data_IF_460634090941
#
_entry.id   IF_460634090941
#
_cell.length_a   1.000
_cell.length_b   1.000
_cell.length_c   1.000
_cell.angle_alpha   90.00
_cell.angle_beta   90.00
_cell.angle_gamma   90.00
#
_symmetry.space_group_name_H-M   'P 1'
#
loop_
_entity.id
_entity.type
_entity.pdbx_description
1 polymer ?
#
# COMPACT_ATOMS: atom_id res chain seq x y z
N UNK A 1 -9.73 10.16 5.47
CA UNK A 1 -8.87 10.86 6.67
C UNK A 1 -8.83 12.05 6.38
N UNK A 2 -8.34 13.58 7.58
CA UNK A 2 -8.83 14.30 7.52
C UNK A 2 -7.70 14.71 8.77
N UNK A 3 -7.11 15.71 8.00
CA UNK A 3 -6.18 16.52 9.33
C UNK A 3 -4.99 16.17 9.66
N UNK A 4 -3.99 14.72 9.07
CA UNK A 4 -3.33 13.95 9.36
C UNK A 4 -2.25 15.32 9.55
N UNK A 5 -1.51 15.06 10.62
CA UNK A 5 -0.28 15.90 11.09
C UNK A 5 0.25 14.76 11.33
N UNK A 6 1.80 14.29 10.94
CA UNK A 6 3.02 13.03 11.56
C UNK A 6 4.25 14.13 11.75
N UNK A 7 4.92 13.92 12.60
CA UNK A 7 6.35 14.56 12.32
C UNK A 7 7.65 13.46 13.07
N UNK A 8 9.09 13.47 12.52
CA UNK A 8 9.81 12.75 13.52
C UNK A 8 10.63 13.57 14.37
N UNK A 9 10.63 13.22 15.60
CA UNK A 9 10.86 14.31 16.46
C UNK A 9 10.56 15.77 16.49
N UNK A 10 11.11 16.86 15.85
CA UNK A 10 10.97 18.30 15.35
C UNK A 10 10.51 18.50 13.71
N UNK A 11 10.96 17.72 13.22
CA UNK A 11 10.36 17.57 12.15
C UNK A 11 9.10 17.23 11.76
N UNK A 12 7.99 18.00 10.66
CA UNK A 12 7.19 17.85 10.91
C UNK A 12 6.87 17.36 9.39
N UNK A 13 6.26 16.23 8.74
CA UNK A 13 6.48 15.40 7.87
C UNK A 13 5.60 15.41 7.26
N UNK A 14 3.97 15.62 7.90
CA UNK A 14 2.79 16.03 7.11
C UNK A 14 2.10 17.15 7.91
N UNK A 15 1.52 17.79 7.34
CA UNK A 15 1.01 19.06 7.53
C UNK A 15 -0.10 19.44 7.41
N UNK A 16 -1.37 18.73 7.74
CA UNK A 16 -2.85 18.41 7.65
C UNK A 16 -3.11 17.80 6.10
N UNK A 17 -2.64 16.62 6.28
CA UNK A 17 -3.16 15.92 5.18
C UNK A 17 -4.77 15.36 5.26
N UNK A 18 -5.37 15.45 3.87
CA UNK A 18 -6.93 15.49 3.76
C UNK A 18 -7.01 14.74 2.58
N UNK A 19 -7.93 13.31 2.50
CA UNK A 19 -8.63 13.19 1.20
C UNK A 19 -9.57 11.93 1.79
N UNK A 20 -10.45 11.80 0.71
CA UNK A 20 -11.41 10.78 0.70
C UNK A 20 -11.26 9.79 -0.06
N UNK A 21 -11.37 8.09 -0.28
CA UNK A 21 -11.53 7.29 -1.04
C UNK A 21 -12.98 6.62 -0.78
N UNK A 22 -13.79 6.45 -2.25
CA UNK A 22 -14.48 5.53 -1.62
C UNK A 22 -14.25 3.84 -2.15
N UNK A 23 -15.34 3.11 -2.03
CA UNK A 23 -14.85 1.90 -1.74
C UNK A 23 -14.61 1.22 -3.55
N UNK A 24 -13.64 0.47 -3.71
CA UNK A 24 -13.14 0.28 -5.16
C UNK A 24 -12.50 1.09 -5.79
N UNK A 25 -12.20 2.35 -5.47
CA UNK A 25 -11.50 3.42 -5.92
C UNK A 25 -10.17 2.94 -5.56
N UNK A 26 -9.59 3.31 -6.79
CA UNK A 26 -8.16 3.91 -6.72
C UNK A 26 -6.92 5.13 -7.05
N UNK A 27 -6.73 5.17 -5.88
CA UNK A 27 -6.20 6.97 -5.05
C UNK A 27 -4.40 6.61 -5.62
N UNK A 28 -4.06 7.43 -6.18
CA UNK A 28 -2.91 7.32 -6.74
C UNK A 28 -2.34 9.10 -6.37
N UNK A 29 -0.40 8.43 -5.46
CA UNK A 29 -0.37 9.55 -4.22
C UNK A 29 1.72 9.63 -5.47
N UNK A 30 1.67 11.00 -6.17
CA UNK A 30 3.05 11.37 -6.78
C UNK A 30 3.87 12.50 -5.93
N UNK A 31 5.16 12.34 -6.11
CA UNK A 31 5.78 13.86 -5.27
C UNK A 31 7.01 12.76 -5.21
N UNK A 32 7.95 14.01 -5.11
CA UNK A 32 9.25 14.16 -4.92
C UNK A 32 9.81 12.95 -3.76
N UNK A 33 11.15 12.19 -3.39
CA UNK A 33 11.33 11.54 -2.36
C UNK A 33 11.45 12.68 -1.72
N UNK A 34 11.12 11.86 -0.05
CA UNK A 34 10.78 12.56 1.04
C UNK A 34 10.63 13.35 1.42
N UNK A 35 9.28 13.94 0.42
CA UNK A 35 8.18 14.87 0.63
C UNK A 35 6.74 13.84 1.56
N UNK A 36 7.40 12.79 1.72
CA UNK A 36 5.93 12.03 3.01
C UNK A 36 5.16 11.05 2.60
N UNK A 37 5.36 10.38 1.15
CA UNK A 37 4.60 9.91 0.66
C UNK A 37 4.81 8.15 1.76
N UNK A 38 5.75 7.98 1.95
CA UNK A 38 5.50 6.43 3.27
C UNK A 38 5.45 6.87 4.37
N UNK A 39 5.39 8.16 5.06
CA UNK A 39 4.76 8.70 5.83
C UNK A 39 3.64 8.47 5.82
N UNK A 40 2.71 9.08 5.06
CA UNK A 40 0.99 8.91 4.68
C UNK A 40 0.50 7.68 5.28
N UNK A 41 1.55 6.33 4.23
CA UNK A 41 1.31 4.95 3.62
C UNK A 41 1.06 4.38 5.48
N UNK A 42 2.53 4.71 6.36
CA UNK A 42 2.42 4.00 7.15
C UNK A 42 1.68 4.62 8.67
N UNK A 43 0.90 5.77 8.59
CA UNK A 43 0.07 5.99 9.16
C UNK A 43 -1.54 5.57 8.55
N UNK A 44 -2.07 5.21 7.30
CA UNK A 44 -2.89 4.40 7.24
C UNK A 44 -2.48 3.12 7.38
N UNK A 45 -1.65 2.49 7.03
CA UNK A 45 -1.14 1.24 7.57
C UNK A 45 -1.98 0.99 8.86
N UNK A 46 -1.73 2.21 9.85
CA UNK A 46 -1.43 1.80 11.52
C UNK A 46 0.26 1.65 11.83
N UNK A 47 1.41 1.41 11.28
CA UNK A 47 2.69 1.69 11.69
C UNK A 47 3.18 2.83 12.37
N UNK A 48 2.78 4.15 12.18
CA UNK A 48 3.14 4.85 12.63
C UNK A 48 2.15 5.64 12.52
N UNK A 49 1.75 6.08 14.29
CA UNK A 49 0.70 7.22 15.19
C UNK A 49 1.11 8.67 14.63
N UNK A 50 -0.19 9.13 13.92
CA UNK A 50 -0.30 10.94 14.16
C UNK A 50 0.07 11.23 14.99
N UNK A 51 0.13 12.32 14.98
CA UNK A 51 0.33 13.64 15.95
C UNK A 51 -1.41 13.80 16.37
N UNK A 52 -1.65 14.05 15.28
CA UNK A 52 -2.94 14.87 15.31
C UNK A 52 -4.03 13.93 13.57
N UNK A 53 -5.47 14.40 13.64
CA UNK A 53 -5.71 14.35 12.80
C UNK A 53 -6.69 12.91 12.98
N UNK A 54 -7.68 12.31 12.12
CA UNK A 54 -8.52 11.44 11.73
C UNK A 54 -8.35 10.32 10.77
N UNK A 55 -8.42 9.07 11.02
CA UNK A 55 -8.45 8.08 9.80
C UNK A 55 -9.20 7.20 10.18
N UNK A 56 -10.92 6.91 9.52
CA UNK A 56 -12.10 6.32 9.56
C UNK A 56 -11.93 5.61 7.93
N UNK A 57 -12.19 4.26 8.46
CA UNK A 57 -12.38 3.06 7.38
C UNK A 57 -13.59 2.64 7.80
N UNK A 58 -14.84 2.61 6.68
CA UNK A 58 -16.11 2.22 6.67
C UNK A 58 -16.95 2.38 7.96
N UNK A 59 -16.51 3.75 8.33
CA UNK A 59 -17.16 4.25 9.46
C UNK A 59 -16.43 4.08 11.19
N UNK A 60 -15.83 2.92 10.83
CA UNK A 60 -15.01 3.19 12.25
C UNK A 60 -13.81 3.76 12.14
N UNK A 61 -13.62 4.08 13.20
CA UNK A 61 -12.36 5.32 13.94
C UNK A 61 -10.98 4.10 13.75
N UNK A 62 -9.99 4.00 13.36
CA UNK A 62 -8.43 3.81 13.40
C UNK A 62 -7.74 5.13 14.09
N UNK A 63 -8.00 5.81 13.60
CA UNK A 63 -6.68 7.09 14.60
C UNK A 63 -8.02 8.22 14.66
N UNK A 64 -7.81 8.59 16.21
CA UNK A 64 -9.27 9.81 15.90
C UNK A 64 -8.65 10.32 17.42
N UNK A 65 -9.72 11.61 17.60
CA UNK A 65 -9.46 12.12 18.79
C UNK A 65 -10.58 11.73 19.89
N UNK A 66 -10.10 11.13 21.07
CA UNK A 66 -10.91 10.85 22.14
C UNK A 66 -11.33 11.79 22.82
N UNK A 67 -11.44 13.34 22.72
CA UNK A 67 -12.37 14.65 23.24
C UNK A 67 -11.30 14.34 24.35
N UNK A 68 -9.98 14.52 24.09
CA UNK A 68 -9.29 15.06 25.35
C UNK A 68 -7.51 15.63 24.72
N UNK A 69 -7.72 15.70 23.42
CA UNK A 69 -6.26 15.72 22.42
C UNK A 69 -5.76 14.52 22.35
N UNK A 70 -6.02 13.49 22.51
CA UNK A 70 -5.11 12.32 22.14
C UNK A 70 -5.74 11.38 20.94
N UNK A 71 -4.88 11.00 20.10
CA UNK A 71 -5.00 10.62 19.32
C UNK A 71 -4.56 8.93 19.52
N UNK A 72 -6.01 8.24 19.84
CA UNK A 72 -6.06 6.59 19.76
C UNK A 72 -6.39 5.72 18.22
N UNK A 73 -5.20 4.80 18.38
CA UNK A 73 -5.19 3.86 17.29
C UNK A 73 -6.37 2.75 17.94
N UNK A 74 -7.16 2.21 16.64
CA UNK A 74 -7.90 1.00 16.73
C UNK A 74 -7.32 -0.22 15.63
N UNK A 75 -6.17 -0.93 16.73
CA UNK A 75 -5.67 -1.95 15.94
C UNK A 75 -5.95 -3.02 15.35
N UNK A 76 -7.37 -3.56 15.70
CA UNK A 76 -8.60 -4.37 14.94
C UNK A 76 -8.70 -3.62 13.83
N UNK A 77 -9.45 -2.55 13.91
CA UNK A 77 -10.07 -1.82 12.43
C UNK A 77 -8.44 -1.69 11.83
N UNK A 78 -7.16 -1.11 11.74
CA UNK A 78 -5.92 -0.97 11.33
C UNK A 78 -5.80 -2.37 10.39
N UNK A 79 -5.11 -3.73 11.37
CA UNK A 79 -5.16 -5.23 11.18
C UNK A 79 -6.13 -5.79 9.52
N UNK A 80 -7.49 -5.50 10.35
CA UNK A 80 -8.82 -5.98 9.58
C UNK A 80 -8.75 -5.34 8.34
N UNK A 81 -8.59 -3.66 8.30
CA UNK A 81 -9.38 -2.99 6.77
C UNK A 81 -7.75 -3.21 5.86
N UNK A 82 -6.67 -2.78 6.33
CA UNK A 82 -5.59 -2.20 4.94
C UNK A 82 -4.53 -3.88 5.01
N UNK A 83 -3.88 -4.31 4.08
CA UNK A 83 -2.70 -4.67 3.31
C UNK A 83 -1.73 -4.06 3.14
N UNK A 84 -0.70 -3.59 3.87
CA UNK A 84 0.63 -2.44 3.41
C UNK A 84 1.93 -3.47 2.63
N UNK A 85 1.90 -2.80 1.55
CA UNK A 85 3.23 -3.78 1.07
C UNK A 85 4.18 -2.24 0.92
N UNK A 86 5.40 -2.08 1.71
CA UNK A 86 6.52 -1.04 1.95
C UNK A 86 6.89 -1.17 0.86
N UNK A 87 8.11 -0.07 0.65
CA UNK A 87 9.14 0.07 -0.37
C UNK A 87 10.31 -1.02 -0.68
N UNK A 88 10.66 -1.61 0.88
CA UNK A 88 11.36 -2.54 0.94
C UNK A 88 10.33 -3.60 0.98
N UNK A 89 11.26 -5.19 0.60
CA UNK A 89 10.68 -6.36 1.08
C UNK A 89 10.50 -6.60 2.58
N UNK A 90 9.73 -6.67 3.34
CA UNK A 90 9.84 -6.73 5.05
C UNK A 90 9.97 -8.93 5.04
N UNK A 91 11.06 -9.69 3.97
CA UNK A 91 11.21 -10.80 4.09
C UNK A 91 12.02 -11.59 4.85
N UNK A 92 11.78 -12.94 5.23
CA UNK A 92 12.72 -13.64 6.11
C UNK A 92 14.07 -14.26 4.99
N UNK A 93 15.33 -13.94 4.90
CA UNK A 93 16.21 -14.28 3.35
C UNK A 93 16.48 -15.49 3.53
N UNK A 94 16.31 -16.21 5.08
CA UNK A 94 16.72 -17.31 5.27
C UNK A 94 15.31 -18.66 5.06
N UNK A 95 14.33 -18.32 4.74
CA UNK A 95 13.69 -19.15 4.59
C UNK A 95 12.63 -18.92 3.18
N UNK A 96 11.91 -19.85 2.96
CA UNK A 96 11.48 -20.07 1.60
C UNK A 96 10.19 -19.15 1.46
N UNK A 97 9.64 -18.74 0.37
CA UNK A 97 8.50 -18.46 0.14
C UNK A 97 7.31 -18.98 0.94
N UNK A 98 7.50 -20.07 0.73
CA UNK A 98 6.40 -20.98 1.77
C UNK A 98 6.28 -21.05 2.82
N UNK A 99 7.53 -20.60 3.62
CA UNK A 99 7.78 -20.31 5.07
C UNK A 99 7.25 -18.93 5.46
N UNK A 100 7.52 -18.21 4.40
CA UNK A 100 7.10 -16.68 4.59
C UNK A 100 6.28 -16.65 4.77
N UNK A 101 5.34 -16.94 3.73
CA UNK A 101 3.93 -16.76 3.85
C UNK A 101 2.82 -17.75 4.92
N UNK A 102 3.66 -19.07 5.46
CA UNK A 102 2.95 -19.14 6.40
C UNK A 102 3.19 -18.32 8.03
N UNK A 103 3.79 -17.25 7.95
CA UNK A 103 3.74 -16.36 8.94
C UNK A 103 2.46 -15.92 9.52
N UNK A 104 1.97 -14.99 7.84
CA UNK A 104 1.06 -14.41 7.62
C UNK A 104 -0.26 -14.63 7.21
N UNK A 105 -0.60 -16.49 6.98
CA UNK A 105 -1.74 -17.16 6.58
C UNK A 105 -2.12 -17.59 7.85
N UNK A 106 -3.59 -17.38 7.77
CA UNK A 106 -4.49 -18.19 9.28
C UNK A 106 -3.81 -20.22 9.64
N UNK A 107 -3.84 -20.20 8.64
CA UNK A 107 -3.65 -22.00 8.13
C UNK A 107 -3.16 -22.13 7.12
N UNK A 108 -2.86 -23.43 6.97
CA UNK A 108 -2.48 -24.46 5.92
C UNK A 108 -2.93 -24.71 4.56
N UNK A 109 -4.38 -24.37 4.98
CA UNK A 109 -5.21 -25.31 3.80
C UNK A 109 -5.64 -23.72 3.24
N UNK A 110 -6.06 -22.45 3.75
CA UNK A 110 -6.14 -21.28 3.42
C UNK A 110 -4.91 -20.72 2.27
N UNK A 111 -3.68 -21.05 2.40
CA UNK A 111 -2.36 -20.56 2.23
C UNK A 111 -2.52 -21.68 0.87
N UNK A 112 -2.47 -23.07 0.79
CA UNK A 112 -2.72 -24.02 -0.07
C UNK A 112 -3.64 -23.64 -0.82
N UNK A 113 -4.75 -23.21 -0.88
CA UNK A 113 -5.85 -22.54 -1.76
C UNK A 113 -5.47 -21.42 -2.43
N UNK A 114 -4.67 -20.47 -1.82
CA UNK A 114 -4.51 -19.51 -2.65
C UNK A 114 -3.37 -19.75 -3.55
N UNK A 115 -2.47 -20.25 -3.12
CA UNK A 115 -1.43 -20.80 -4.23
C UNK A 115 -1.95 -21.87 -5.11
N UNK A 116 -3.02 -22.28 -5.20
CA UNK A 116 -3.51 -22.66 -6.27
C UNK A 116 -4.42 -22.27 -7.27
N UNK A 117 -5.47 -21.23 -6.44
CA UNK A 117 -6.62 -20.55 -7.30
C UNK A 117 -6.80 -19.41 -6.83
N UNK A 118 -6.01 -18.79 -5.72
CA UNK A 118 -6.20 -17.09 -5.19
C UNK A 118 -5.14 -16.34 -5.75
N UNK A 119 -5.16 -15.18 -5.09
CA UNK A 119 -4.00 -13.83 -5.14
C UNK A 119 -2.81 -14.38 -5.58
N UNK A 120 -2.04 -15.74 -4.84
CA UNK A 120 -0.79 -15.95 -5.16
C UNK A 120 -0.73 -16.72 -6.20
N UNK A 121 -1.21 -17.62 -6.62
CA UNK A 121 -2.13 -17.65 -8.09
C UNK A 121 -1.36 -16.70 -8.89
N UNK A 122 -2.48 -15.84 -9.26
CA UNK A 122 -2.08 -14.65 -10.02
C UNK A 122 -1.29 -14.42 -10.00
N UNK A 123 -0.36 -14.01 -9.02
CA UNK A 123 0.87 -13.28 -8.79
C UNK A 123 2.08 -14.52 -9.09
N UNK A 124 1.68 -15.86 -9.60
CA UNK A 124 2.90 -17.23 -10.34
C UNK A 124 3.38 -17.11 -9.04
N UNK A 125 2.93 -17.05 -7.23
CA UNK A 125 3.98 -17.19 -6.65
C UNK A 125 4.33 -18.76 -6.30
N UNK A 126 3.03 -19.46 -6.77
CA UNK A 126 3.14 -20.63 -6.70
C UNK A 126 4.26 -21.59 -7.44
N UNK A 127 4.95 -20.86 -8.07
CA UNK A 127 6.15 -21.35 -9.40
C UNK A 127 7.56 -21.44 -8.73
N UNK A 128 7.83 -20.78 -7.69
CA UNK A 128 8.88 -20.54 -6.43
C UNK A 128 8.68 -20.67 -5.53
N UNK A 129 7.69 -21.32 -4.62
CA UNK A 129 7.01 -21.00 -3.29
C UNK A 129 8.09 -21.76 -2.63
N UNK A 130 9.07 -23.11 -3.26
CA UNK A 130 10.36 -23.96 -2.40
C UNK A 130 11.46 -23.06 -2.64
N UNK A 131 11.65 -21.65 -2.86
CA UNK A 131 12.86 -21.36 -3.48
C UNK A 131 13.08 -20.32 -2.35
N UNK A 132 14.17 -20.68 -1.50
CA UNK A 132 14.47 -19.04 -0.57
C UNK A 132 14.90 -18.21 -0.53
N UNK A 133 14.29 -16.90 -0.52
CA UNK A 133 14.00 -15.48 -0.07
C UNK A 133 15.51 -14.86 -0.93
N UNK A 134 16.52 -15.02 -0.16
CA UNK A 134 18.13 -14.55 -0.84
C UNK A 134 18.38 -14.84 -2.19
N UNK A 135 17.47 -16.06 -2.48
CA UNK A 135 17.56 -16.30 -4.44
C UNK A 135 16.71 -15.70 -5.30
N UNK A 136 15.75 -15.32 -4.82
CA UNK A 136 14.81 -14.28 -5.47
C UNK A 136 15.14 -12.97 -5.96
N UNK A 137 14.79 -12.58 -7.41
CA UNK A 137 15.10 -11.56 -7.80
C UNK A 137 14.02 -10.41 -7.16
N UNK A 138 13.79 -8.87 -7.55
CA UNK A 138 12.98 -8.23 -6.97
C UNK A 138 11.81 -7.81 -7.11
N UNK A 139 11.30 -8.47 -8.32
CA UNK A 139 10.03 -8.84 -8.57
C UNK A 139 9.41 -9.65 -8.17
N UNK A 140 9.56 -10.85 -8.26
CA UNK A 140 9.64 -12.20 -7.00
C UNK A 140 9.57 -12.13 -5.64
N UNK A 141 9.86 -10.80 -4.83
CA UNK A 141 10.00 -10.57 -3.68
C UNK A 141 9.15 -9.93 -3.46
N UNK A 142 8.95 -9.08 -4.11
CA UNK A 142 7.81 -8.16 -4.27
C UNK A 142 6.23 -8.57 -4.65
N UNK A 143 6.59 -9.99 -5.20
CA UNK A 143 4.55 -10.82 -5.51
C UNK A 143 4.77 -11.15 -4.58
N UNK A 144 5.77 -11.52 -3.34
CA UNK A 144 5.53 -12.46 -2.48
C UNK A 144 4.92 -11.51 -1.00
N UNK A 145 5.63 -10.06 -1.38
CA UNK A 145 5.23 -9.02 -0.39
C UNK A 145 3.90 -8.77 -0.45
N UNK A 146 3.37 -8.17 -2.18
CA UNK A 146 1.58 -8.29 -2.20
C UNK A 146 1.30 -9.41 -1.60
N UNK A 147 1.39 -10.73 -1.82
CA UNK A 147 0.86 -11.65 -1.02
C UNK A 147 0.82 -11.98 0.11
N UNK A 148 1.35 -11.32 1.02
CA UNK A 148 2.00 -11.70 2.14
C UNK A 148 0.77 -10.22 2.92
N UNK A 149 0.38 -8.84 2.24
CA UNK A 149 -0.24 -8.02 2.54
C UNK A 149 -1.79 -8.34 2.52
N UNK A 150 -1.71 -9.45 1.60
CA UNK A 150 -2.82 -10.23 1.24
C UNK A 150 -4.04 -11.57 1.87
N UNK A 151 -3.15 -11.55 2.90
CA UNK A 151 -3.40 -13.19 3.83
C UNK A 151 -4.46 -12.90 4.36
N UNK A 152 -5.19 -11.61 4.44
CA UNK A 152 -6.33 -11.19 5.50
C UNK A 152 -7.66 -10.90 4.71
N UNK A 153 -7.31 -10.92 3.11
CA UNK A 153 -8.13 -10.09 2.59
C UNK A 153 -8.64 -9.20 2.53
N UNK A 154 -7.44 -7.78 3.14
CA UNK A 154 -8.05 -6.91 3.41
C UNK A 154 -8.79 -6.12 2.25
N UNK A 155 -10.01 -5.21 2.48
CA UNK A 155 -11.03 -4.48 1.69
C UNK A 155 -9.78 -3.06 1.03
N UNK A 156 -8.82 -2.56 1.52
CA UNK A 156 -7.90 -1.74 1.16
C UNK A 156 -6.34 -2.30 0.98
N UNK A 157 -6.07 -1.77 -0.22
CA UNK A 157 -4.68 -2.52 -0.14
C UNK A 157 -3.73 -0.93 -0.50
N UNK A 158 -2.26 -0.83 0.36
CA UNK A 158 -1.41 0.31 0.26
C UNK A 158 0.09 -0.10 -0.19
N UNK A 159 0.14 0.37 -0.95
CA UNK A 159 1.22 -0.33 -1.82
C UNK A 159 2.06 1.50 -1.94
N UNK A 160 3.64 0.82 -1.43
CA UNK A 160 4.72 1.93 -1.48
C UNK A 160 5.41 1.79 -2.49
N UNK A 161 5.41 2.28 -3.76
CA UNK A 161 6.35 2.45 -5.23
C UNK A 161 6.36 0.77 -5.58
N UNK A 162 5.24 -0.02 -5.93
CA UNK A 162 5.26 -1.40 -5.85
C UNK A 162 6.00 -2.39 -7.05
N UNK A 163 5.99 -1.40 -7.96
CA UNK A 163 6.97 -0.69 -9.33
C UNK A 163 8.15 -0.98 -9.04
N UNK A 164 9.21 -0.34 -8.88
CA UNK A 164 10.08 0.61 -8.67
C UNK A 164 11.41 -0.44 -8.70
N UNK A 165 11.87 0.32 -9.91
CA UNK A 165 13.43 -0.62 -10.66
C UNK A 165 12.81 -2.15 -10.58
N UNK A 166 11.65 -2.47 -10.93
CA UNK A 166 11.29 -3.98 -11.45
C UNK A 166 10.96 -3.82 -13.18
N UNK A 167 11.45 -4.94 -14.07
CA UNK A 167 11.85 -5.34 -14.95
C UNK A 167 10.07 -4.75 -15.64
N UNK A 168 9.92 -5.09 -17.00
CA UNK A 168 8.47 -4.05 -17.49
C UNK A 168 7.53 -6.34 -17.19
N UNK A 169 8.05 -6.99 -17.63
CA UNK A 169 6.87 -8.51 -17.01
C UNK A 169 6.52 -8.48 -15.87
N UNK A 170 7.02 -7.55 -14.97
CA UNK A 170 7.20 -7.87 -13.13
C UNK A 170 5.94 -6.92 -12.94
N UNK A 171 6.29 -5.47 -13.46
CA UNK A 171 5.45 -4.49 -14.03
C UNK A 171 4.27 -4.85 -14.24
N UNK A 172 3.78 -5.15 -15.45
CA UNK A 172 2.30 -5.34 -16.21
C UNK A 172 2.27 -6.64 -15.17
N UNK A 173 2.53 -7.36 -14.40
CA UNK A 173 1.88 -8.84 -14.22
C UNK A 173 1.14 -8.00 -12.40
N UNK A 174 2.35 -7.12 -11.63
CA UNK A 174 1.75 -6.12 -10.78
C UNK A 174 0.25 -5.16 -11.21
N UNK A 175 0.77 -4.75 -12.11
CA UNK A 175 -0.93 -3.77 -13.16
C UNK A 175 -2.29 -5.00 -13.31
N UNK A 176 -2.01 -5.88 -13.67
CA UNK A 176 -3.05 -7.11 -13.82
C UNK A 176 -3.09 -7.11 -12.45
N UNK A 177 -2.82 -7.85 -11.33
CA UNK A 177 -3.45 -7.88 -10.45
C UNK A 177 -3.74 -6.65 -9.85
N UNK A 178 -3.12 -5.03 -9.47
CA UNK A 178 -4.02 -4.66 -9.25
C UNK A 178 -5.71 -4.54 -9.98
N UNK A 179 -5.79 -4.37 -11.20
CA UNK A 179 -6.69 -4.52 -11.94
C UNK A 179 -7.84 -5.18 -11.37
N UNK A 180 -7.24 -6.64 -11.60
CA UNK A 180 -8.35 -7.87 -10.94
C UNK A 180 -8.94 -7.52 -9.71
N UNK A 181 -7.93 -6.91 -8.19
CA UNK A 181 -8.37 -6.75 -7.23
C UNK A 181 -9.46 -5.29 -6.85
N UNK A 182 -9.11 -4.46 -7.94
CA UNK A 182 -10.10 -2.95 -8.07
C UNK A 182 -11.16 -3.36 -8.83
N UNK A 183 -11.43 -4.64 -10.24
CA UNK A 183 -12.45 -5.21 -10.42
C UNK A 183 -13.22 -5.67 -9.23
N UNK A 184 -12.44 -6.69 -8.07
CA UNK A 184 -13.47 -7.21 -7.01
C UNK A 184 -13.94 -6.31 -5.62
N UNK A 185 -14.02 -4.77 -6.26
CA UNK A 185 -14.31 -3.69 -5.58
C UNK A 185 -13.59 -3.58 -4.56
N UNK A 186 -11.70 -4.06 -4.37
CA UNK A 186 -10.94 -3.55 -3.51
C UNK A 186 -10.80 -2.09 -3.82
N UNK A 187 -9.91 -1.85 -2.83
CA UNK A 187 -9.85 -0.21 -2.70
C UNK A 187 -8.34 -0.07 -2.51
N UNK A 188 -7.22 0.74 -3.68
CA UNK A 188 -6.30 0.62 -3.43
C UNK A 188 -5.87 2.20 -3.43
N UNK A 189 -4.75 2.23 -2.25
CA UNK A 189 -3.80 3.43 -2.29
C UNK A 189 -2.69 3.42 -2.42
N UNK A 190 -2.37 3.70 -3.77
CA UNK A 190 -0.64 3.50 -4.43
C UNK A 190 0.28 4.96 -4.40
N UNK A 191 1.60 4.63 -3.71
CA UNK A 191 2.63 5.82 -4.64
C UNK A 191 3.14 5.35 -5.34
N UNK A 192 3.46 6.06 -6.47
CA UNK A 192 3.90 5.90 -7.38
C UNK A 192 4.77 6.71 -9.04
N UNK A 193 5.35 6.68 -9.44
CA UNK A 193 5.55 7.13 -10.80
C UNK A 193 5.24 6.76 -11.96
N UNK A 194 4.90 5.24 -12.13
CA UNK A 194 4.71 4.64 -13.31
C UNK A 194 3.55 4.96 -13.72
N UNK A 195 3.42 5.51 -15.04
CA UNK A 195 2.73 5.56 -15.80
C UNK A 195 1.40 4.16 -16.06
N UNK A 196 1.60 3.58 -16.06
CA UNK A 196 0.71 2.58 -15.95
C UNK A 196 -0.06 1.90 -14.60
N UNK A 197 0.65 1.96 -13.63
CA UNK A 197 -0.18 2.01 -12.55
C UNK A 197 -1.24 3.59 -12.22
N UNK A 198 -0.56 4.42 -12.65
CA UNK A 198 -1.66 6.29 -12.54
C UNK A 198 -2.36 5.92 -13.39
N UNK A 199 -2.46 4.98 -14.48
CA UNK A 199 -3.54 5.00 -15.73
C UNK A 199 -4.82 3.76 -14.69
N UNK A 200 -4.89 3.26 -14.14
CA UNK A 200 -5.97 2.70 -12.85
C UNK A 200 -6.11 3.41 -11.64
N UNK A 201 -6.01 4.99 -11.62
CA UNK A 201 -5.99 5.65 -10.60
C UNK A 201 -7.26 6.22 -11.00
N UNK A 202 -8.46 6.43 -10.43
CA UNK A 202 -9.45 7.14 -10.17
C UNK A 202 -9.25 8.97 -10.12
N UNK A 203 -8.80 8.80 -8.73
CA UNK A 203 -8.03 10.04 -8.44
C UNK A 203 -6.29 10.33 -8.18
N UNK A 204 -6.13 11.82 -8.63
CA UNK A 204 -4.53 11.37 -8.50
C UNK A 204 -4.18 12.55 -7.48
N UNK A 205 -3.48 12.60 -6.49
CA UNK A 205 -2.99 13.51 -5.61
C UNK A 205 -1.27 13.52 -5.87
N UNK A 206 -0.92 14.55 -5.65
CA UNK A 206 0.80 15.83 -5.81
C UNK A 206 0.90 15.93 -4.07
N UNK A 207 1.96 15.36 -3.36
CA UNK A 207 2.61 15.40 -2.22
C UNK A 207 3.66 16.44 -2.24
N UNK A 208 3.49 17.26 -1.60
CA UNK A 208 4.66 18.89 -2.02
C UNK A 208 4.60 19.15 -0.49
N UNK A 209 6.06 18.86 0.05
CA UNK A 209 6.40 19.28 1.45
C UNK A 209 5.55 18.88 2.86
N UNK A 210 5.06 17.49 2.80
CA UNK A 210 4.00 17.27 3.68
C UNK A 210 2.44 17.76 3.59
N UNK A 211 2.38 18.38 1.97
CA UNK A 211 0.76 18.62 1.90
C UNK A 211 0.31 17.81 0.70
N UNK A 212 -1.03 17.82 1.23
CA UNK A 212 -1.52 16.80 -0.27
C UNK A 212 -2.81 17.93 -1.02
N UNK A 213 -2.28 17.40 -2.21
CA UNK A 213 -3.36 18.67 -3.15
C UNK A 213 -3.90 17.88 -4.27
N UNK A 214 -5.17 17.51 -4.62
CA UNK A 214 -5.63 17.08 -5.96
C UNK A 214 -5.70 17.51 -7.22
N UNK A 215 -4.85 16.90 -8.30
CA UNK A 215 -4.49 17.11 -9.48
C UNK A 215 -5.28 16.15 -10.56
N UNK A 216 -5.35 16.93 -11.54
CA UNK A 216 -5.97 16.25 -12.81
C UNK A 216 -5.38 15.10 -13.10
N UNK A 217 -6.57 14.29 -13.01
CA UNK A 217 -5.83 12.63 -13.64
C UNK A 217 -5.17 12.28 -14.53
N UNK A 218 -5.73 13.24 -15.65
CA UNK A 218 -4.93 13.12 -16.62
C UNK A 218 -3.76 14.12 -17.35
N UNK A 219 -3.11 14.30 -16.38
CA UNK A 219 -1.72 14.81 -16.28
C UNK A 219 -0.84 13.94 -16.22
N UNK A 220 0.47 13.84 -17.28
CA UNK A 220 1.35 13.03 -17.36
C UNK A 220 2.58 13.75 -17.77
N UNK A 221 3.92 13.04 -17.91
CA UNK A 221 5.02 13.70 -18.61
C UNK A 221 5.58 14.71 -17.60
N UNK A 222 6.33 15.48 -18.42
CA UNK A 222 6.86 17.01 -18.04
C UNK A 222 5.64 18.07 -17.26
N UNK A 223 4.27 18.25 -17.09
CA UNK A 223 3.36 18.70 -16.84
C UNK A 223 3.28 18.24 -15.26
N UNK A 224 3.50 17.02 -15.25
CA UNK A 224 3.28 16.32 -13.71
C UNK A 224 4.22 16.93 -13.55
N UNK A 225 5.84 16.27 -13.71
CA UNK A 225 6.82 16.73 -13.22
C UNK A 225 7.25 18.13 -12.49
N UNK A 226 6.96 18.79 -13.02
CA UNK A 226 6.57 20.57 -13.17
C UNK A 226 5.84 20.45 -11.67
N UNK A 227 5.32 19.91 -11.08
CA UNK A 227 4.10 19.70 -9.77
C UNK A 227 5.55 19.63 -8.54
N UNK A 228 6.30 18.71 -8.63
CA UNK A 228 6.86 18.14 -7.72
C UNK A 228 8.18 19.22 -7.51
#
# INVERSE_FOLDING_TARGET
MTDIISAYGKKQILKGVSFTAAKGECIGIVGANGCGKSTLLSVLAGTLKPKSGSVIYDGKTAWGDAGAGMVHGDSEVLRGMTGYVPQENPLIPELTVYDNLRLWYPDKNTLRQELKQGFLSLLGVDEFKTKQVSKLSGGMKKRVSIGIAMAGVPPILLLDEPSAALDLICKEDIRIYLQTYLERKGTVVITTHEESELSLCDKIYVMKNGVLSRIDKHLRGEALVRLF
#
